data_IF_426617997265
#
_entry.id   IF_426617997265
#
_cell.length_a   1.000
_cell.length_b   1.000
_cell.length_c   1.000
_cell.angle_alpha   90.00
_cell.angle_beta   90.00
_cell.angle_gamma   90.00
#
_symmetry.space_group_name_H-M   'P 1'
#
loop_
_entity.id
_entity.type
_entity.pdbx_description
1 polymer ?
#
# COMPACT_ATOMS: atom_id res chain seq x y z
N UNK A 1 -22.22 15.41 17.46
CA UNK A 1 -22.56 14.21 17.20
C UNK A 1 -22.56 13.47 16.07
N UNK A 2 -21.11 12.70 16.27
CA UNK A 2 -20.43 12.08 15.73
C UNK A 2 -20.70 10.18 16.02
N UNK A 3 -20.54 9.81 14.89
CA UNK A 3 -21.06 8.14 14.43
C UNK A 3 -22.26 7.97 13.92
N UNK A 4 -22.62 8.03 13.19
CA UNK A 4 -23.58 7.47 12.40
C UNK A 4 -22.92 6.02 11.69
N UNK A 5 -24.15 5.26 11.15
CA UNK A 5 -23.24 4.05 10.56
C UNK A 5 -23.20 3.82 9.35
N UNK A 6 -21.97 3.19 8.84
CA UNK A 6 -22.07 3.23 6.91
C UNK A 6 -22.96 2.06 6.46
N UNK A 7 -23.91 2.83 5.73
CA UNK A 7 -24.96 2.42 5.02
C UNK A 7 -24.25 1.12 3.68
N UNK A 8 -25.28 0.44 3.62
CA UNK A 8 -25.04 -0.68 2.47
C UNK A 8 -24.20 -0.21 1.26
N UNK A 9 -24.89 1.23 0.96
CA UNK A 9 -24.62 2.04 -0.62
C UNK A 9 -23.36 2.59 -0.47
N UNK A 10 -22.78 2.73 0.66
CA UNK A 10 -20.86 3.20 0.91
C UNK A 10 -19.91 1.78 0.24
N UNK A 11 -20.72 0.64 0.63
CA UNK A 11 -19.54 -0.29 0.25
C UNK A 11 -20.30 -0.94 -1.58
N UNK A 12 -21.02 -0.37 -1.90
CA UNK A 12 -21.06 -0.73 -3.43
C UNK A 12 -20.52 0.20 -3.89
N UNK A 13 -19.90 1.07 -3.61
CA UNK A 13 -19.11 2.11 -4.98
C UNK A 13 -18.36 2.00 -4.01
N UNK A 14 -17.39 1.86 -2.84
CA UNK A 14 -16.46 1.34 -3.02
C UNK A 14 -15.89 -0.52 -3.98
N UNK A 15 -16.86 -0.96 -3.67
CA UNK A 15 -16.70 -2.42 -4.54
C UNK A 15 -16.72 -1.90 -6.03
N UNK A 16 -17.26 -0.78 -6.63
CA UNK A 16 -17.71 -0.91 -7.74
C UNK A 16 -16.29 -0.12 -8.39
N UNK A 17 -15.50 0.46 -7.49
CA UNK A 17 -14.62 1.26 -7.80
C UNK A 17 -13.64 0.45 -7.99
N UNK A 18 -13.55 -0.33 -7.05
CA UNK A 18 -12.17 -1.42 -7.11
C UNK A 18 -13.16 -2.32 -7.93
N UNK A 19 -13.47 -3.33 -8.22
CA UNK A 19 -13.95 -3.52 -9.86
C UNK A 19 -13.74 -3.18 -11.00
N UNK A 20 -13.91 -1.51 -10.90
CA UNK A 20 -13.29 -0.93 -12.14
C UNK A 20 -11.55 -0.56 -12.10
N UNK A 21 -11.58 -0.53 -11.52
CA UNK A 21 -9.83 -0.60 -11.14
C UNK A 21 -9.05 -2.18 -11.16
N UNK A 22 -10.09 -3.26 -10.79
CA UNK A 22 -9.47 -4.59 -10.97
C UNK A 22 -9.47 -4.95 -12.39
N UNK A 23 -10.93 -4.22 -13.58
CA UNK A 23 -11.30 -4.58 -14.78
C UNK A 23 -9.86 -3.59 -15.56
N UNK A 24 -10.10 -2.43 -15.36
CA UNK A 24 -8.91 -2.25 -15.78
C UNK A 24 -7.56 -2.64 -15.49
N UNK A 25 -7.26 -3.34 -14.49
CA UNK A 25 -6.17 -4.22 -14.53
C UNK A 25 -6.33 -5.61 -15.39
N UNK A 26 -7.14 -5.95 -15.53
CA UNK A 26 -7.20 -7.18 -16.24
C UNK A 26 -6.79 -6.60 -17.77
N UNK A 27 -7.17 -5.49 -18.21
CA UNK A 27 -7.05 -4.73 -19.83
C UNK A 27 -4.90 -4.73 -19.41
N UNK A 28 -5.08 -5.20 -18.10
CA UNK A 28 -3.14 -5.19 -17.73
C UNK A 28 -2.66 -6.18 -17.93
N UNK A 29 -3.00 -6.91 -18.32
CA UNK A 29 -2.09 -8.21 -19.40
C UNK A 29 -0.85 -7.88 -19.82
N UNK A 30 -1.43 -6.04 -20.86
CA UNK A 30 0.08 -6.10 -21.17
C UNK A 30 1.31 -5.46 -20.21
N UNK A 31 2.49 -5.89 -20.89
CA UNK A 31 3.58 -5.73 -20.05
C UNK A 31 3.96 -4.45 -20.16
N UNK A 32 3.71 -3.42 -20.77
CA UNK A 32 3.83 -1.94 -20.98
C UNK A 32 2.69 -0.91 -19.94
N UNK A 33 1.71 -1.61 -19.39
CA UNK A 33 0.92 -1.12 -19.32
C UNK A 33 0.89 -1.03 -17.59
N UNK A 34 1.39 -2.16 -16.63
CA UNK A 34 1.83 -2.23 -15.23
C UNK A 34 2.77 -1.27 -15.30
N UNK A 35 4.09 -0.90 -15.71
CA UNK A 35 5.26 -0.15 -15.31
C UNK A 35 4.34 1.43 -15.49
N UNK A 36 3.95 1.39 -16.98
CA UNK A 36 3.20 2.78 -16.88
C UNK A 36 1.96 3.46 -16.00
N UNK A 37 1.51 2.30 -15.64
CA UNK A 37 0.46 2.51 -14.36
C UNK A 37 1.10 3.25 -12.99
N UNK A 38 2.13 2.08 -12.22
CA UNK A 38 2.92 2.23 -11.45
C UNK A 38 3.43 3.63 -11.90
N UNK A 39 4.66 4.26 -12.88
CA UNK A 39 5.21 5.22 -12.78
C UNK A 39 4.09 6.41 -13.13
N UNK A 40 3.04 6.71 -13.76
CA UNK A 40 2.19 7.67 -13.88
C UNK A 40 1.28 7.90 -12.69
N UNK A 41 0.86 6.87 -12.28
CA UNK A 41 -0.77 6.88 -10.68
C UNK A 41 0.44 7.39 -9.17
N UNK A 42 1.64 6.35 -9.33
CA UNK A 42 2.10 5.99 -7.90
C UNK A 42 3.26 7.30 -8.10
N UNK A 43 4.52 7.08 -8.76
CA UNK A 43 5.64 7.27 -9.00
C UNK A 43 6.15 8.42 -9.11
N UNK A 44 5.85 8.74 -10.40
CA UNK A 44 5.80 10.52 -10.72
C UNK A 44 5.23 11.64 -10.17
N UNK A 45 3.86 11.25 -9.47
CA UNK A 45 3.12 12.05 -8.67
C UNK A 45 3.79 12.73 -6.77
N UNK A 46 5.00 11.65 -6.84
CA UNK A 46 5.93 12.24 -5.94
C UNK A 46 7.04 12.93 -5.74
N UNK A 47 7.32 13.12 -7.34
CA UNK A 47 8.41 13.98 -7.85
C UNK A 47 10.02 13.61 -7.50
N UNK A 48 9.91 11.78 -7.49
CA UNK A 48 10.83 10.81 -7.00
C UNK A 48 11.42 10.93 -8.64
N UNK A 49 12.65 10.99 -9.11
CA UNK A 49 13.49 10.34 -9.91
C UNK A 49 12.84 9.02 -10.36
N UNK A 50 12.96 8.93 -12.00
CA UNK A 50 12.99 7.36 -12.19
C UNK A 50 13.76 6.47 -11.86
N UNK A 51 13.14 5.19 -10.81
CA UNK A 51 14.12 4.10 -10.32
C UNK A 51 13.76 2.84 -11.14
N UNK A 52 14.99 1.92 -10.43
CA UNK A 52 15.15 0.50 -11.83
C UNK A 52 13.92 -0.12 -10.89
N UNK A 53 13.31 -0.70 -11.94
CA UNK A 53 12.26 -2.08 -11.26
C UNK A 53 13.06 -3.31 -12.07
N UNK A 54 12.98 -3.95 -11.18
CA UNK A 54 13.47 -5.71 -11.69
C UNK A 54 12.10 -6.58 -12.18
N UNK A 55 13.54 -6.41 -13.77
CA UNK A 55 11.99 -7.24 -14.74
C UNK A 55 11.95 -8.62 -14.79
N UNK A 56 11.24 -9.77 -14.72
CA UNK A 56 11.06 -11.26 -14.60
C UNK A 56 12.19 -11.48 -15.98
N UNK A 57 12.50 -10.58 -17.28
CA UNK A 57 13.42 -10.90 -17.83
C UNK A 57 13.51 -9.56 -18.78
N UNK A 58 14.41 -9.54 -19.97
CA UNK A 58 14.90 -8.60 -20.68
C UNK A 58 13.95 -7.98 -21.68
N UNK A 59 13.23 -6.36 -21.08
CA UNK A 59 12.09 -5.73 -21.76
C UNK A 59 10.38 -6.85 -20.96
N UNK A 60 10.44 -7.78 -20.12
CA UNK A 60 9.71 -8.20 -19.06
C UNK A 60 8.42 -7.28 -18.59
N UNK A 61 8.14 -7.59 -17.24
CA UNK A 61 7.01 -7.97 -16.48
C UNK A 61 7.97 -6.68 -15.38
N UNK A 62 7.56 -5.77 -14.59
CA UNK A 62 8.22 -5.60 -13.57
C UNK A 62 7.37 -6.27 -12.56
N UNK A 63 9.04 -7.28 -11.44
CA UNK A 63 8.26 -8.05 -10.40
C UNK A 63 7.77 -6.63 -9.61
N UNK A 64 5.92 -6.95 -9.56
CA UNK A 64 5.63 -6.04 -8.99
C UNK A 64 5.54 -6.06 -7.54
N UNK A 65 6.11 -6.96 -6.58
CA UNK A 65 6.31 -7.90 -5.03
C UNK A 65 7.73 -7.11 -5.22
N UNK A 66 8.72 -6.78 -5.45
CA UNK A 66 10.13 -6.59 -4.81
C UNK A 66 10.49 -5.79 -5.48
N UNK A 67 11.85 -5.49 -5.10
CA UNK A 67 13.25 -4.79 -5.83
C UNK A 67 13.29 -3.73 -6.32
N UNK A 68 12.22 -2.66 -6.81
CA UNK A 68 12.34 -1.78 -6.73
C UNK A 68 13.88 -1.15 -6.29
N UNK A 69 14.81 -0.27 -7.37
CA UNK A 69 15.96 0.36 -6.58
C UNK A 69 15.92 2.15 -6.73
N UNK A 70 15.93 2.19 -5.62
CA UNK A 70 15.84 3.93 -5.52
C UNK A 70 16.59 4.61 -4.46
N UNK A 71 16.96 5.90 -4.05
CA UNK A 71 17.33 6.45 -3.27
C UNK A 71 16.69 6.17 -1.99
N UNK A 72 17.30 6.20 -0.46
CA UNK A 72 17.09 5.97 0.69
C UNK A 72 15.68 7.69 0.58
N UNK A 73 16.22 8.62 0.28
CA UNK A 73 15.29 9.79 0.24
C UNK A 73 14.08 9.45 -0.60
N UNK A 74 14.19 8.90 -1.98
CA UNK A 74 12.99 8.58 -2.65
C UNK A 74 11.82 7.89 -2.32
N UNK A 75 12.82 6.66 -1.39
CA UNK A 75 11.40 6.06 -0.58
C UNK A 75 11.01 6.75 0.98
N UNK A 76 12.10 7.86 1.03
CA UNK A 76 10.81 8.70 2.03
C UNK A 76 9.45 9.54 2.01
N UNK A 77 9.74 9.74 0.20
CA UNK A 77 8.55 10.08 -1.01
C UNK A 77 6.81 9.61 -0.61
N UNK A 78 7.46 7.68 -0.94
CA UNK A 78 6.37 7.34 -0.32
C UNK A 78 5.91 7.34 1.28
N UNK A 79 6.69 7.67 2.03
CA UNK A 79 6.13 7.38 3.57
C UNK A 79 5.60 8.78 4.19
N UNK A 80 6.27 10.32 3.34
CA UNK A 80 5.44 11.65 3.13
C UNK A 80 4.20 11.50 2.67
N UNK A 81 3.97 10.98 1.54
CA UNK A 81 2.71 10.53 1.22
C UNK A 81 1.65 9.98 1.89
N UNK A 82 2.17 8.71 2.76
CA UNK A 82 0.93 7.88 3.73
C UNK A 82 1.00 9.13 4.76
N UNK A 83 1.85 9.82 5.10
CA UNK A 83 1.43 10.69 6.57
C UNK A 83 1.19 11.99 5.73
N UNK A 84 0.32 12.63 4.47
CA UNK A 84 -0.15 13.23 4.02
C UNK A 84 -1.48 13.00 3.92
N UNK A 85 -1.78 11.86 3.99
CA UNK A 85 -3.46 11.20 3.88
C UNK A 85 -3.46 10.72 2.20
N UNK A 86 -2.24 10.16 1.58
CA UNK A 86 -1.98 9.81 0.39
C UNK A 86 -2.00 11.25 -0.57
N UNK A 87 -2.27 12.35 -0.26
CA UNK A 87 -2.55 13.78 -1.22
C UNK A 87 -0.74 14.36 -1.62
N UNK A 88 -1.23 14.64 -2.74
CA UNK A 88 0.04 16.02 -3.17
C UNK A 88 -0.47 17.05 -3.41
N UNK A 89 -0.31 18.42 -2.89
CA UNK A 89 -1.12 19.28 -2.88
C UNK A 89 -2.76 18.97 -3.15
N UNK A 90 -3.11 19.64 -4.07
CA UNK A 90 -4.85 19.36 -4.32
C UNK A 90 -4.97 17.50 -4.75
N UNK A 91 -4.21 16.45 -5.01
CA UNK A 91 -4.18 15.41 -6.09
C UNK A 91 -4.22 14.25 -5.17
N UNK A 92 -5.27 13.46 -5.46
CA UNK A 92 -5.86 12.10 -4.56
C UNK A 92 -4.95 11.34 -5.15
N UNK A 93 -3.04 10.87 -5.15
CA UNK A 93 -2.74 10.19 -5.28
C UNK A 93 -3.13 8.39 -4.74
N UNK A 94 -3.33 8.60 -3.62
CA UNK A 94 -4.32 7.36 -2.84
C UNK A 94 -5.77 7.63 -2.63
N UNK A 95 -6.51 7.16 -2.41
CA UNK A 95 -8.21 7.23 -2.21
C UNK A 95 -7.95 7.38 -0.68
N UNK A 96 -8.60 8.03 0.03
CA UNK A 96 -8.69 8.02 1.54
C UNK A 96 -9.05 6.79 1.97
N UNK A 97 -10.27 6.25 1.76
CA UNK A 97 -10.86 4.79 2.17
C UNK A 97 -9.86 3.80 1.76
N UNK A 98 -8.78 4.00 0.38
CA UNK A 98 -8.12 2.68 0.48
C UNK A 98 -6.43 2.85 1.36
N UNK A 99 -6.20 4.43 1.90
CA UNK A 99 -5.19 4.40 2.65
C UNK A 99 -5.75 3.87 3.92
N UNK A 100 -7.85 3.84 4.48
CA UNK A 100 -7.99 3.38 5.68
C UNK A 100 -7.53 1.97 5.77
N UNK A 101 -8.22 1.45 4.37
CA UNK A 101 -7.73 -0.33 4.89
C UNK A 101 -6.27 -0.80 4.36
N UNK A 102 -5.26 0.23 4.02
CA UNK A 102 -3.97 -0.49 4.25
C UNK A 102 -3.43 0.35 5.97
N UNK A 103 -4.24 0.72 6.63
CA UNK A 103 -3.97 1.21 8.20
C UNK A 103 -4.97 0.30 9.02
N UNK A 104 -5.62 -0.41 8.26
CA UNK A 104 -6.39 -1.70 9.17
C UNK A 104 -6.06 -2.84 9.02
N UNK A 105 -5.72 -3.41 9.82
CA UNK A 105 -5.16 -5.28 10.26
C UNK A 105 -6.42 -6.27 9.19
N UNK A 106 -6.33 -6.51 8.73
CA UNK A 106 -7.26 -8.28 7.95
C UNK A 106 -7.63 -9.01 9.56
N UNK A 107 -8.85 -9.87 9.09
CA UNK A 107 -9.16 -10.79 10.34
C UNK A 107 -8.12 -11.90 10.16
N UNK A 108 -7.27 -12.15 9.33
CA UNK A 108 -6.38 -13.19 9.38
C UNK A 108 -5.06 -12.72 10.00
N UNK A 109 -5.00 -11.38 9.52
CA UNK A 109 -3.47 -10.86 10.52
C UNK A 109 -4.07 -9.25 10.86
N UNK A 110 -4.47 -9.25 12.21
CA UNK A 110 -4.77 -8.41 12.53
C UNK A 110 -3.57 -6.36 12.49
N UNK A 111 -2.57 -7.29 12.44
CA UNK A 111 -1.02 -6.56 12.17
C UNK A 111 -0.61 -5.75 10.68
N UNK A 112 -1.47 -6.18 9.75
CA UNK A 112 -1.26 -6.31 8.18
C UNK A 112 -2.55 -5.86 7.56
N UNK A 113 -2.47 -4.66 6.75
CA UNK A 113 -3.39 -4.42 6.03
C UNK A 113 -2.62 -3.99 4.71
N UNK A 114 -3.24 -4.64 3.67
CA UNK A 114 -3.15 -4.27 1.74
C UNK A 114 -1.72 -3.48 1.66
N UNK A 115 -0.71 -4.24 2.28
CA UNK A 115 0.62 -3.85 2.14
C UNK A 115 1.71 -3.22 3.21
N UNK A 116 0.78 -2.62 3.74
CA UNK A 116 1.25 -1.59 4.82
C UNK A 116 1.32 -2.92 6.74
N UNK A 117 2.61 -2.85 7.72
CA UNK A 117 2.35 -2.68 9.17
C UNK A 117 1.85 -1.79 9.78
N UNK A 118 0.67 -1.63 10.45
CA UNK A 118 0.63 -0.21 11.18
C UNK A 118 0.84 -0.47 12.33
N UNK A 119 1.21 -1.39 13.25
CA UNK A 119 1.28 -1.60 14.56
C UNK A 119 1.76 -3.28 15.08
N UNK A 120 3.04 -3.04 15.79
CA UNK A 120 3.66 -4.37 15.94
C UNK A 120 2.81 -4.50 17.12
N UNK A 121 2.66 -6.09 17.28
CA UNK A 121 2.20 -6.82 18.80
C UNK A 121 2.92 -6.27 20.25
N UNK A 122 2.07 -6.36 21.21
CA UNK A 122 2.98 -5.81 22.38
C UNK A 122 4.26 -6.24 22.75
N UNK A 123 4.58 -7.83 22.08
CA UNK A 123 5.88 -8.53 23.12
C UNK A 123 6.71 -8.32 21.82
N UNK A 124 6.95 -7.03 21.34
CA UNK A 124 8.01 -6.65 20.09
C UNK A 124 8.63 -7.53 19.19
N UNK A 125 8.01 -8.67 18.87
CA UNK A 125 7.97 -9.44 17.75
C UNK A 125 6.65 -10.10 17.08
N UNK A 126 7.17 -9.73 15.62
CA UNK A 126 6.58 -10.05 14.32
C UNK A 126 6.78 -11.51 13.84
N UNK A 127 5.66 -12.10 13.60
CA UNK A 127 5.85 -13.16 12.68
C UNK A 127 6.29 -12.94 11.35
N UNK A 128 7.03 -12.98 10.19
CA UNK A 128 7.67 -12.90 9.28
C UNK A 128 6.35 -13.41 8.26
N UNK A 129 5.98 -14.16 8.16
CA UNK A 129 4.67 -14.91 7.46
C UNK A 129 3.54 -15.96 8.39
N UNK A 130 2.37 -15.39 8.84
CA UNK A 130 1.41 -15.99 8.85
C UNK A 130 1.14 -17.69 9.14
N UNK A 131 2.03 -18.33 10.49
CA UNK A 131 2.05 -19.68 10.52
C UNK A 131 3.64 -20.38 10.19
N UNK A 132 4.14 -19.16 10.04
CA UNK A 132 5.65 -19.44 9.98
C UNK A 132 6.64 -19.17 11.04
N UNK A 133 7.52 -20.24 11.32
CA UNK A 133 8.81 -20.07 12.68
C UNK A 133 10.01 -18.62 12.75
N UNK A 134 9.70 -18.42 11.78
CA UNK A 134 10.51 -16.84 11.66
C UNK A 134 9.73 -15.47 12.40
N UNK A 135 10.56 -15.00 12.80
CA UNK A 135 9.76 -13.81 13.83
C UNK A 135 11.25 -12.75 13.58
N UNK A 136 10.49 -11.16 13.03
CA UNK A 136 11.35 -10.29 12.76
C UNK A 136 10.95 -9.34 14.30
N UNK A 137 12.48 -9.08 14.99
CA UNK A 137 11.94 -8.11 15.75
C UNK A 137 12.20 -6.62 15.71
N UNK A 138 11.55 -6.47 16.75
CA UNK A 138 11.05 -4.91 16.78
C UNK A 138 11.78 -3.33 17.29
N UNK A 139 12.25 -2.25 16.92
CA UNK A 139 12.43 -1.28 18.08
C UNK A 139 11.36 -1.19 19.22
N UNK A 140 11.32 0.39 19.96
CA UNK A 140 10.44 0.25 21.14
C UNK A 140 9.03 0.33 20.46
N UNK A 141 7.91 0.63 21.17
CA UNK A 141 6.90 0.59 20.65
C UNK A 141 6.31 1.95 20.38
N UNK A 142 5.61 2.06 18.82
CA UNK A 142 5.40 3.32 18.67
C UNK A 142 3.75 3.30 18.61
N UNK A 143 3.41 4.52 18.21
CA UNK A 143 1.60 5.32 18.64
C UNK A 143 0.81 4.06 17.65
N UNK A 144 1.30 3.43 16.76
CA UNK A 144 0.46 2.19 15.85
C UNK A 144 -0.03 0.75 17.00
N UNK A 145 1.29 0.59 17.91
CA UNK A 145 1.25 -0.57 18.50
C UNK A 145 0.15 -0.73 19.78
N UNK A 146 -0.30 0.58 19.87
CA UNK A 146 -1.59 0.74 21.09
C UNK A 146 -3.12 0.45 20.19
N UNK A 147 -3.22 -0.01 19.45
CA UNK A 147 -4.25 -0.42 18.40
C UNK A 147 -4.62 -1.82 19.27
N UNK A 148 -5.90 -2.05 19.56
CA UNK A 148 -6.58 -3.56 19.73
C UNK A 148 -6.42 -4.48 18.78
#
# INVERSE_FOLDING_TARGET
ACCQPITNDQQTSARQRQLEVARRNTRARDRRARRRLYAEHLWRPTGAPDGELYLDRENGMPGTYCCQRVTPCDWLRLGALLAMGGKIGARDVLPSDWLDQMRTGSELNPYYGYGLWPGSPPDGKRQSASGGAQFVGQSEPHAGDQQP
#
